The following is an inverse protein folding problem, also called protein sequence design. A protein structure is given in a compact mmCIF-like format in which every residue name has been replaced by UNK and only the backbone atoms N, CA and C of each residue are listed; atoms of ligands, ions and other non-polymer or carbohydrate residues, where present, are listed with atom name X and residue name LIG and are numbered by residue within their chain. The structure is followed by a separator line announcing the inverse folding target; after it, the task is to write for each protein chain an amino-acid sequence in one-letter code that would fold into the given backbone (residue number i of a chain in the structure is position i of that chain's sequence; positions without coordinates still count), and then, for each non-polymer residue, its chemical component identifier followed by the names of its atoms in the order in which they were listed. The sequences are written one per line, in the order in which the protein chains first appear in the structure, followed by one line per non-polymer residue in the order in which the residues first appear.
data_IF_860291412423
#
_entry.id   IF_860291412423
#
_cell.length_a   1.000
_cell.length_b   1.000
_cell.length_c   1.000
_cell.angle_alpha   90.00
_cell.angle_beta   90.00
_cell.angle_gamma   90.00
#
_symmetry.space_group_name_H-M   'P 1'
#
loop_
_entity.id
_entity.type
_entity.pdbx_description
1 polymer ?
#
# COMPACT_ATOMS: atom_id res chain seq x y z
N UNK A 1 -9.55 -55.05 -18.36
CA UNK A 1 -8.57 -55.32 -18.46
C UNK A 1 -8.41 -54.10 -18.84
N UNK A 2 -7.03 -54.05 -19.25
CA UNK A 2 -6.47 -53.06 -18.24
C UNK A 2 -5.76 -51.57 -19.04
N UNK A 3 -5.07 -50.49 -18.62
CA UNK A 3 -4.25 -50.62 -17.03
C UNK A 3 -4.24 -49.31 -16.72
N UNK A 4 -3.47 -49.15 -15.59
CA UNK A 4 -2.93 -48.62 -14.29
C UNK A 4 -1.66 -47.75 -14.70
N UNK A 5 -1.13 -46.83 -13.90
CA UNK A 5 -0.34 -45.56 -13.47
C UNK A 5 -0.38 -44.79 -12.60
N UNK A 6 -1.30 -44.72 -11.26
CA UNK A 6 0.22 -44.43 -10.10
C UNK A 6 1.27 -43.64 -10.38
N UNK A 7 1.87 -42.86 -10.07
CA UNK A 7 2.68 -42.24 -9.43
C UNK A 7 2.83 -40.87 -8.31
N UNK A 8 2.94 -40.81 -7.32
CA UNK A 8 2.75 -40.03 -5.23
C UNK A 8 3.89 -39.21 -6.39
N UNK A 9 3.84 -37.72 -5.86
CA UNK A 9 4.78 -36.95 -5.54
C UNK A 9 3.86 -36.14 -4.43
N UNK A 10 4.44 -36.25 -3.13
CA UNK A 10 4.32 -35.64 -2.17
C UNK A 10 6.02 -34.62 -1.91
N UNK A 11 5.77 -33.01 -1.75
CA UNK A 11 6.86 -32.44 -1.92
C UNK A 11 6.72 -31.92 -0.55
N UNK A 12 7.45 -32.02 0.38
CA UNK A 12 7.81 -31.55 1.82
C UNK A 12 9.08 -30.71 1.37
N UNK A 13 8.69 -29.19 1.95
CA UNK A 13 10.62 -28.86 2.23
C UNK A 13 10.62 -28.11 3.56
N UNK A 14 11.32 -29.42 3.76
CA UNK A 14 11.77 -29.24 5.47
C UNK A 14 13.25 -27.88 5.23
N UNK A 15 13.45 -27.08 6.56
CA UNK A 15 14.60 -26.61 7.16
C UNK A 15 15.84 -26.55 6.26
N UNK A 16 16.40 -25.32 6.21
CA UNK A 16 17.81 -24.98 6.34
C UNK A 16 17.94 -23.68 6.96
N UNK A 17 18.59 -22.68 7.57
CA UNK A 17 20.03 -23.27 8.80
C UNK A 17 20.12 -22.10 9.87
N UNK A 18 20.32 -22.00 11.03
CA UNK A 18 21.63 -22.06 11.38
C UNK A 18 21.81 -20.57 11.72
N UNK A 19 21.87 -19.99 12.65
CA UNK A 19 23.35 -18.81 12.86
C UNK A 19 22.94 -17.66 14.41
N UNK A 20 22.77 -18.25 15.29
CA UNK A 20 24.47 -18.29 16.22
C UNK A 20 24.55 -16.43 16.75
N UNK A 21 24.47 -15.61 17.92
CA UNK A 21 24.87 -16.15 18.95
C UNK A 21 24.52 -14.90 19.96
N UNK A 22 23.81 -14.81 21.10
CA UNK A 22 24.65 -15.48 22.48
C UNK A 22 23.80 -14.80 23.57
N UNK A 23 24.29 -15.76 24.94
CA UNK A 23 24.33 -14.69 26.47
C UNK A 23 23.78 -13.72 26.53
N UNK A 24 23.08 -13.69 27.84
CA UNK A 24 23.23 -15.21 28.69
C UNK A 24 21.97 -14.15 29.62
N UNK A 25 21.15 -14.94 30.18
CA UNK A 25 19.83 -14.93 31.55
C UNK A 25 21.12 -15.14 33.03
N UNK A 26 21.24 -14.14 34.02
CA UNK A 26 21.30 -14.92 34.91
C UNK A 26 20.64 -13.87 35.93
N UNK A 27 19.35 -14.68 36.33
CA UNK A 27 18.67 -14.72 37.08
C UNK A 27 19.78 -14.82 38.77
N UNK A 28 19.63 -13.32 39.77
CA UNK A 28 20.67 -12.97 40.65
C UNK A 28 19.14 -13.57 42.23
N UNK A 29 19.21 -14.38 42.28
CA UNK A 29 18.61 -14.87 44.00
C UNK A 29 19.57 -14.99 44.72
N UNK A 30 19.07 -14.28 45.90
CA UNK A 30 20.06 -14.50 47.24
C UNK A 30 20.47 -15.21 47.62
N UNK A 31 21.18 -16.05 47.85
CA UNK A 31 21.71 -17.01 48.64
C UNK A 31 22.24 -16.63 50.14
N UNK A 32 21.49 -17.02 51.07
CA UNK A 32 22.18 -17.15 51.88
C UNK A 32 22.54 -17.65 53.07
N UNK A 33 23.47 -17.34 53.93
CA UNK A 33 24.30 -17.76 54.53
C UNK A 33 23.22 -18.80 55.64
N UNK A 34 24.33 -20.02 56.04
CA UNK A 34 24.80 -20.09 57.50
C UNK A 34 26.06 -21.07 57.20
N UNK A 35 27.19 -21.76 58.01
CA UNK A 35 27.19 -21.31 59.12
C UNK A 35 28.27 -22.41 59.93
N UNK A 36 29.09 -22.00 60.31
CA UNK A 36 30.12 -22.93 61.60
C UNK A 36 31.03 -24.02 60.63
N UNK A 37 32.26 -24.49 61.42
CA UNK A 37 33.01 -25.19 61.38
C UNK A 37 34.27 -24.74 61.31
N UNK A 38 34.52 -24.81 62.98
CA UNK A 38 36.30 -24.41 63.45
C UNK A 38 37.61 -25.43 63.39
N UNK A 39 38.49 -24.79 63.42
CA UNK A 39 40.00 -25.17 63.69
C UNK A 39 41.02 -24.09 64.54
N UNK A 40 41.03 -24.15 65.28
CA UNK A 40 41.59 -23.38 66.03
C UNK A 40 43.38 -24.11 65.47
N UNK A 41 44.33 -23.05 65.31
CA UNK A 41 45.24 -23.45 64.92
C UNK A 41 46.59 -22.37 65.67
N UNK A 42 46.71 -23.11 66.65
CA UNK A 42 47.85 -22.51 67.71
C UNK A 42 49.15 -22.18 67.05
N UNK A 43 49.85 -20.91 67.43
CA UNK A 43 50.72 -19.81 67.08
C UNK A 43 52.30 -20.96 67.09
N UNK A 44 52.68 -21.09 65.96
CA UNK A 44 54.03 -21.11 65.56
C UNK A 44 55.21 -19.98 65.65
N UNK A 45 55.77 -19.58 66.53
CA UNK A 45 57.11 -18.97 66.73
C UNK A 45 58.26 -19.47 66.29
N UNK A 46 58.74 -18.86 64.84
CA UNK A 46 60.29 -19.09 64.90
C UNK A 46 60.37 -18.26 63.52
N UNK A 47 61.23 -17.97 63.37
CA UNK A 47 61.55 -16.87 61.89
C UNK A 47 61.68 -15.51 62.49
N UNK A 48 62.29 -14.40 63.29
CA UNK A 48 62.57 -13.15 63.29
C UNK A 48 64.03 -13.45 62.81
N UNK A 49 64.87 -12.73 62.04
CA UNK A 49 66.31 -12.94 61.74
C UNK A 49 66.15 -13.31 60.36
N UNK A 50 65.97 -12.21 59.55
CA UNK A 50 66.36 -12.50 57.98
C UNK A 50 65.51 -11.16 57.05
N UNK A 51 64.67 -10.44 57.84
CA UNK A 51 63.66 -9.81 56.48
C UNK A 51 63.79 -8.33 56.88
N UNK A 52 65.11 -7.59 58.02
CA UNK A 52 65.46 -6.34 57.25
C UNK A 52 65.97 -5.94 56.19
N UNK A 53 66.72 -6.40 55.49
CA UNK A 53 67.20 -6.11 54.29
C UNK A 53 65.91 -6.25 53.02
N UNK A 54 65.26 -7.16 53.37
CA UNK A 54 64.19 -7.77 52.38
C UNK A 54 63.23 -6.21 52.25
N UNK A 55 62.67 -6.03 53.68
CA UNK A 55 61.82 -4.45 53.48
C UNK A 55 62.21 -3.35 52.82
N UNK A 56 64.11 -3.06 53.07
CA UNK A 56 64.19 -2.62 52.48
C UNK A 56 64.88 -2.84 50.85
N UNK A 57 64.40 -3.63 50.44
CA UNK A 57 64.51 -3.85 48.88
C UNK A 57 62.91 -4.05 48.31
N UNK A 58 62.02 -4.26 49.24
CA UNK A 58 60.44 -4.11 49.13
C UNK A 58 59.79 -2.44 48.87
N UNK A 59 60.94 -1.80 49.68
CA UNK A 59 59.93 -0.20 49.64
C UNK A 59 60.64 0.04 48.49
N UNK A 60 62.05 0.02 47.97
CA UNK A 60 62.50 0.30 46.74
C UNK A 60 61.53 0.00 45.41
N UNK A 61 61.33 -1.64 45.34
CA UNK A 61 59.99 -1.99 44.13
C UNK A 61 58.77 -1.34 44.32
N UNK A 62 58.27 -0.82 45.66
CA UNK A 62 57.16 -0.43 45.81
C UNK A 62 57.40 0.87 45.18
N UNK A 63 57.70 1.99 45.37
CA UNK A 63 57.41 3.24 44.26
C UNK A 63 57.41 3.13 43.01
N UNK A 64 57.58 2.52 42.01
CA UNK A 64 57.03 2.59 40.43
C UNK A 64 55.57 1.25 40.47
N UNK A 65 55.03 0.88 41.52
CA UNK A 65 53.82 -0.02 41.48
C UNK A 65 53.02 0.70 41.74
N UNK A 66 53.19 1.54 42.88
CA UNK A 66 52.35 2.60 43.07
C UNK A 66 51.92 3.84 42.20
N UNK A 67 52.76 4.41 41.36
CA UNK A 67 52.86 5.00 40.07
C UNK A 67 52.08 4.56 39.15
N UNK A 68 51.96 2.63 38.96
CA UNK A 68 51.09 2.07 37.95
C UNK A 68 49.63 2.42 38.20
N UNK A 69 49.86 2.03 39.78
CA UNK A 69 48.56 1.68 40.12
C UNK A 69 47.47 3.12 40.52
N UNK A 70 48.39 4.13 40.57
CA UNK A 70 47.54 5.57 40.06
C UNK A 70 47.21 5.99 38.52
N UNK A 71 48.42 5.54 37.49
CA UNK A 71 47.78 5.36 35.93
C UNK A 71 46.42 4.64 36.04
N UNK A 72 46.62 3.35 36.45
CA UNK A 72 45.24 2.72 36.27
C UNK A 72 44.03 2.97 36.71
N UNK A 73 44.44 3.70 37.64
CA UNK A 73 42.98 4.37 38.32
C UNK A 73 42.31 5.58 37.85
N UNK A 74 43.47 6.22 37.34
CA UNK A 74 43.18 7.16 36.59
C UNK A 74 42.90 7.15 34.65
N UNK A 75 42.99 5.62 34.37
CA UNK A 75 42.95 5.65 33.09
C UNK A 75 41.44 4.55 33.43
N UNK A 76 40.82 3.91 34.01
CA UNK A 76 39.92 3.70 34.68
C UNK A 76 38.69 4.34 34.81
N UNK A 77 39.14 5.73 35.47
CA UNK A 77 38.14 6.79 35.95
C UNK A 77 38.17 7.67 34.36
N UNK A 78 38.49 7.37 33.58
CA UNK A 78 38.42 7.69 31.96
C UNK A 78 37.68 7.01 31.05
N UNK A 79 37.89 5.23 31.04
CA UNK A 79 36.79 4.73 31.13
C UNK A 79 35.54 4.92 31.31
N UNK A 80 35.17 5.07 32.88
CA UNK A 80 33.90 5.43 33.35
C UNK A 80 33.12 6.48 32.72
N UNK A 81 34.28 7.36 32.82
CA UNK A 81 33.53 8.75 32.12
C UNK A 81 33.26 8.81 30.58
N UNK A 82 34.04 7.86 30.11
CA UNK A 82 33.51 7.53 28.23
C UNK A 82 32.31 6.81 28.63
N UNK A 83 32.29 5.66 29.41
CA UNK A 83 30.75 4.76 29.23
C UNK A 83 29.89 5.93 29.46
N UNK A 84 29.69 6.75 30.19
CA UNK A 84 28.74 7.69 31.01
C UNK A 84 28.29 8.68 29.69
N UNK A 85 28.95 9.05 28.98
CA UNK A 85 29.04 9.62 28.13
C UNK A 85 28.55 8.83 27.28
N UNK A 86 28.56 7.71 26.61
CA UNK A 86 28.13 6.49 25.67
C UNK A 86 26.64 6.49 25.76
N UNK A 87 26.29 6.11 27.41
CA UNK A 87 24.91 5.54 27.74
C UNK A 87 24.30 6.90 27.48
N UNK A 88 24.51 8.21 27.90
CA UNK A 88 24.18 9.26 27.91
C UNK A 88 23.53 9.51 26.37
N UNK A 89 24.46 9.05 25.90
CA UNK A 89 24.07 9.52 24.24
C UNK A 89 22.81 8.55 23.44
N UNK A 90 23.31 7.20 24.39
CA UNK A 90 22.53 5.78 23.55
C UNK A 90 20.76 5.94 24.68
N UNK A 91 21.10 6.78 25.45
CA UNK A 91 19.16 7.36 26.01
C UNK A 91 18.78 8.43 25.24
N UNK A 92 19.48 9.74 25.21
CA UNK A 92 18.54 10.51 24.23
C UNK A 92 18.44 9.89 23.03
N UNK A 93 19.35 9.10 22.29
CA UNK A 93 18.98 8.54 21.24
C UNK A 93 17.44 8.04 21.07
N UNK A 94 17.59 7.14 22.15
CA UNK A 94 16.31 6.23 22.64
C UNK A 94 15.16 7.02 22.91
N UNK A 95 15.42 8.09 23.13
CA UNK A 95 14.31 9.08 23.73
C UNK A 95 14.00 9.53 22.31
N UNK A 96 14.93 9.97 21.28
CA UNK A 96 14.38 10.62 20.02
C UNK A 96 13.28 9.70 19.35
N UNK A 97 14.18 8.11 19.42
CA UNK A 97 13.83 7.34 19.00
C UNK A 97 11.86 7.44 19.22
N UNK A 98 11.81 7.07 20.54
CA UNK A 98 10.53 7.27 20.75
C UNK A 98 9.66 8.41 20.83
N UNK A 99 10.37 9.56 20.70
CA UNK A 99 9.08 10.69 19.68
C UNK A 99 8.96 10.23 18.72
N UNK A 100 9.70 9.78 17.42
CA UNK A 100 9.24 9.58 16.24
C UNK A 100 8.76 8.54 16.10
N UNK A 101 8.43 7.64 16.98
CA UNK A 101 7.67 6.65 16.57
C UNK A 101 6.06 7.19 17.43
N UNK A 102 5.73 7.89 18.40
CA UNK A 102 4.63 8.18 18.89
C UNK A 102 4.21 8.91 18.09
N UNK A 103 4.87 10.01 17.35
CA UNK A 103 4.50 10.98 16.36
C UNK A 103 4.09 10.01 14.72
N UNK A 104 4.27 8.51 14.28
CA UNK A 104 4.29 7.75 13.39
C UNK A 104 2.68 7.14 13.83
N UNK A 105 2.84 6.91 14.98
CA UNK A 105 1.21 6.54 15.50
C UNK A 105 0.56 7.49 15.35
N UNK A 106 0.50 8.47 15.64
CA UNK A 106 -0.59 10.01 15.82
C UNK A 106 -0.88 9.98 14.05
N UNK A 107 0.25 10.31 13.48
CA UNK A 107 0.04 10.34 12.37
C UNK A 107 -0.51 9.05 11.23
N UNK A 108 -0.52 7.43 11.70
CA UNK A 108 -1.60 6.89 11.26
C UNK A 108 -2.63 6.71 12.12
N UNK A 109 -2.55 6.96 12.94
CA UNK A 109 -4.88 7.57 13.55
C UNK A 109 -5.21 8.19 13.05
N UNK A 110 -4.66 9.51 12.78
CA UNK A 110 -5.19 10.81 11.88
C UNK A 110 -5.69 10.24 10.52
N UNK A 111 -4.63 9.58 9.69
CA UNK A 111 -4.86 9.08 8.59
C UNK A 111 -5.09 7.16 8.21
N UNK A 112 -6.87 7.48 9.09
CA UNK A 112 -6.96 5.63 8.96
C UNK A 112 -6.71 4.97 7.07
N UNK A 113 -5.78 3.62 7.74
CA UNK A 113 -5.73 3.12 5.68
C UNK A 113 -7.12 3.78 5.53
N UNK A 114 -7.42 3.65 4.21
CA UNK A 114 -8.66 3.60 3.39
C UNK A 114 -9.45 2.15 3.09
N UNK A 115 -10.62 2.07 3.81
CA UNK A 115 -11.47 1.27 3.25
C UNK A 115 -11.62 1.03 1.86
N UNK A 116 -10.63 -0.53 1.40
CA UNK A 116 -10.61 -0.67 -0.08
C UNK A 116 -11.76 -1.67 -0.40
N UNK A 117 -12.33 -1.47 -0.61
CA UNK A 117 -13.54 -1.63 -1.38
C UNK A 117 -12.79 -3.18 -2.86
N UNK A 118 -12.97 -4.38 -2.41
CA UNK A 118 -12.36 -5.36 -3.35
C UNK A 118 -13.51 -5.32 -4.24
N UNK A 119 -13.10 -6.04 -5.59
CA UNK A 119 -13.68 -6.34 -7.22
C UNK A 119 -14.92 -7.39 -6.56
N UNK A 120 -15.76 -7.43 -6.92
CA UNK A 120 -17.38 -8.31 -6.94
C UNK A 120 -16.85 -9.80 -7.71
N UNK A 121 -17.30 -10.54 -7.38
CA UNK A 121 -17.21 -11.83 -8.21
C UNK A 121 -18.04 -11.36 -9.42
N UNK A 122 -16.84 -12.36 -11.06
CA UNK A 122 -17.98 -11.84 -12.17
C UNK A 122 -17.36 -10.71 -13.20
N UNK A 123 -18.45 -10.81 -14.24
CA UNK A 123 -18.36 -9.40 -15.36
C UNK A 123 -19.47 -8.54 -15.24
N UNK A 124 -19.07 -7.54 -14.91
CA UNK A 124 -19.53 -6.15 -14.83
C UNK A 124 -21.02 -6.13 -16.27
N UNK A 125 -22.15 -6.24 -15.88
CA UNK A 125 -23.27 -5.82 -16.66
C UNK A 125 -23.88 -7.45 -17.15
N UNK A 126 -23.22 -8.44 -17.02
CA UNK A 126 -24.19 -9.72 -16.55
C UNK A 126 -24.86 -10.36 -15.87
N UNK A 127 -25.99 -9.34 -15.03
CA UNK A 127 -26.78 -9.71 -13.99
C UNK A 127 -27.02 -11.11 -14.07
N UNK A 128 -27.73 -11.77 -15.09
CA UNK A 128 -28.52 -13.12 -14.53
C UNK A 128 -27.81 -14.39 -15.77
N UNK A 129 -26.48 -13.53 -15.58
CA UNK A 129 -25.10 -14.95 -15.99
C UNK A 129 -23.85 -14.41 -15.03
N UNK A 130 -24.40 -14.47 -14.00
CA UNK A 130 -22.85 -14.19 -12.83
C UNK A 130 -22.60 -13.32 -12.54
N UNK A 131 -22.92 -12.39 -13.24
CA UNK A 131 -22.46 -11.00 -13.42
C UNK A 131 -22.74 -9.62 -12.17
N UNK A 132 -22.23 -8.39 -12.33
CA UNK A 132 -22.82 -7.58 -11.78
C UNK A 132 -23.34 -6.26 -11.98
N UNK A 133 -24.51 -5.83 -11.51
CA UNK A 133 -24.33 -4.15 -11.50
C UNK A 133 -22.78 -3.55 -10.95
N UNK A 134 -22.32 -2.68 -11.98
CA UNK A 134 -21.36 -1.91 -11.06
C UNK A 134 -21.81 -0.50 -10.27
N UNK A 135 -22.80 -0.21 -10.75
CA UNK A 135 -23.30 0.92 -9.54
C UNK A 135 -23.93 0.59 -8.27
N UNK A 136 -24.30 -0.86 -7.98
CA UNK A 136 -24.42 -1.98 -6.90
C UNK A 136 -23.36 -1.88 -6.26
N UNK A 137 -22.44 -2.46 -6.81
CA UNK A 137 -21.38 -2.91 -6.63
C UNK A 137 -20.19 -1.22 -5.81
N UNK A 138 -20.37 -0.69 -6.84
CA UNK A 138 -19.92 0.74 -6.31
C UNK A 138 -20.47 1.34 -5.11
N UNK A 139 -21.44 0.88 -4.66
CA UNK A 139 -22.58 0.76 -3.53
C UNK A 139 -23.27 2.58 -3.91
N UNK A 140 -23.52 2.80 -4.98
CA UNK A 140 -24.49 3.83 -5.60
C UNK A 140 -25.41 3.95 -6.09
N UNK A 141 -26.24 2.86 -6.02
CA UNK A 141 -27.53 2.40 -6.36
C UNK A 141 -28.47 3.60 -5.97
N UNK A 142 -28.74 4.23 -4.83
CA UNK A 142 -29.25 5.40 -4.39
C UNK A 142 -28.60 7.01 -5.02
N UNK A 143 -27.93 6.71 -5.56
CA UNK A 143 -26.89 7.89 -6.17
C UNK A 143 -26.43 8.05 -7.48
N UNK A 144 -27.83 8.13 -8.03
CA UNK A 144 -27.67 7.90 -9.46
C UNK A 144 -26.70 9.11 -10.22
N UNK A 145 -27.24 10.61 -10.12
CA UNK A 145 -26.48 11.25 -10.28
C UNK A 145 -24.88 11.31 -10.07
N UNK A 146 -24.72 10.57 -9.13
CA UNK A 146 -23.34 10.99 -9.02
C UNK A 146 -22.59 9.76 -9.74
N UNK A 147 -23.38 8.44 -9.80
CA UNK A 147 -22.69 7.66 -10.56
C UNK A 147 -22.64 7.93 -11.89
N UNK A 148 -23.99 8.60 -12.52
CA UNK A 148 -23.76 9.00 -13.90
C UNK A 148 -21.89 10.36 -14.31
N UNK A 149 -22.63 11.23 -13.18
CA UNK A 149 -21.27 12.12 -13.28
C UNK A 149 -19.72 11.26 -13.75
N UNK A 150 -19.46 10.39 -12.67
CA UNK A 150 -18.04 9.18 -12.29
C UNK A 150 -18.05 8.59 -13.80
N UNK A 151 -18.81 8.48 -14.31
CA UNK A 151 -19.21 7.54 -15.61
C UNK A 151 -19.12 9.06 -16.94
N UNK A 152 -19.10 9.98 -16.84
CA UNK A 152 -19.09 11.01 -17.68
C UNK A 152 -17.24 11.71 -17.30
N UNK A 153 -17.02 11.20 -16.33
CA UNK A 153 -16.00 12.01 -16.25
C UNK A 153 -14.59 10.80 -16.57
N UNK A 154 -14.87 9.82 -16.61
CA UNK A 154 -14.12 8.49 -17.06
C UNK A 154 -14.47 8.19 -18.45
N UNK A 155 -15.21 8.38 -18.87
CA UNK A 155 -15.52 8.90 -20.08
C UNK A 155 -14.66 10.08 -21.39
N UNK A 156 -14.65 11.13 -20.09
CA UNK A 156 -14.31 12.19 -20.92
C UNK A 156 -12.70 12.01 -20.87
N UNK A 157 -12.15 11.31 -19.74
CA UNK A 157 -10.61 11.32 -19.76
C UNK A 157 -10.63 9.91 -20.76
N UNK A 158 -11.26 8.73 -21.10
CA UNK A 158 -11.14 7.73 -22.08
C UNK A 158 -11.04 8.44 -23.55
N UNK A 159 -11.83 9.26 -23.67
CA UNK A 159 -11.74 10.14 -24.86
C UNK A 159 -10.28 11.31 -25.18
N UNK A 160 -10.27 11.80 -24.26
CA UNK A 160 -8.95 12.87 -24.12
C UNK A 160 -7.37 11.79 -24.51
N UNK A 161 -7.27 10.68 -23.66
CA UNK A 161 -6.22 9.59 -23.76
C UNK A 161 -6.63 9.17 -25.30
N UNK A 162 -7.58 9.13 -25.94
CA UNK A 162 -7.78 8.38 -27.43
C UNK A 162 -7.15 6.83 -27.38
N UNK A 163 -8.34 6.39 -26.64
CA UNK A 163 -8.25 4.94 -26.69
C UNK A 163 -8.83 4.48 -27.74
N UNK A 164 -8.22 3.41 -28.21
CA UNK A 164 -8.39 2.64 -29.97
C UNK A 164 -9.99 1.88 -29.05
N UNK A 165 -11.17 1.96 -29.32
CA UNK A 165 -12.47 1.20 -28.82
C UNK A 165 -12.64 -0.20 -29.96
N UNK A 166 -11.58 -0.18 -31.04
CA UNK A 166 -11.42 -1.19 -31.70
C UNK A 166 -10.91 -2.30 -31.17
N UNK A 167 -10.14 -2.51 -30.83
CA UNK A 167 -8.99 -2.96 -29.69
C UNK A 167 -9.82 -3.64 -28.38
N UNK A 168 -9.69 -4.80 -28.60
CA UNK A 168 -9.52 -5.48 -26.92
C UNK A 168 -9.23 -4.68 -25.83
N UNK A 169 -9.64 -4.50 -24.62
CA UNK A 169 -9.11 -3.91 -23.02
C UNK A 169 -8.21 -4.13 -23.30
N UNK A 170 -7.53 -5.93 -23.16
CA UNK A 170 -6.61 -6.42 -22.82
C UNK A 170 -5.58 -5.91 -23.50
N UNK A 171 -5.62 -5.29 -24.88
CA UNK A 171 -4.36 -4.61 -25.90
C UNK A 171 -4.64 -3.34 -25.86
N UNK A 172 -4.96 -2.67 -25.35
CA UNK A 172 -4.85 -1.25 -25.27
C UNK A 172 -2.83 -0.99 -24.20
N UNK A 173 -2.54 0.62 -24.84
CA UNK A 173 -1.71 0.76 -24.26
C UNK A 173 -1.04 0.87 -22.72
N UNK A 174 -0.90 0.01 -21.54
CA UNK A 174 -0.86 0.12 -20.81
C UNK A 174 0.21 1.77 -19.99
N UNK A 175 0.53 2.40 -20.66
CA UNK A 175 0.82 3.21 -20.05
C UNK A 175 -0.90 4.67 -20.70
N UNK A 176 -1.50 4.37 -21.17
CA UNK A 176 -2.85 5.43 -21.81
C UNK A 176 -3.93 4.82 -20.45
N UNK A 177 -4.00 3.84 -20.01
CA UNK A 177 -4.63 3.03 -19.31
C UNK A 177 -4.10 3.69 -17.70
N UNK A 178 -3.06 3.71 -17.44
CA UNK A 178 -2.15 4.19 -16.12
C UNK A 178 -2.80 5.61 -15.91
N UNK A 179 -2.40 6.88 -16.97
CA UNK A 179 -2.17 7.88 -17.12
C UNK A 179 -4.30 7.95 -16.66
N UNK A 180 -5.02 7.30 -17.61
CA UNK A 180 -6.57 7.63 -16.94
C UNK A 180 -6.71 7.10 -15.60
N UNK A 181 -6.24 6.22 -14.54
CA UNK A 181 -6.54 5.93 -13.76
C UNK A 181 -5.87 6.72 -12.95
N UNK A 182 -4.60 7.14 -12.87
CA UNK A 182 -3.68 8.54 -12.22
C UNK A 182 -5.07 10.07 -12.38
N UNK A 183 -5.42 10.15 -13.18
CA UNK A 183 -5.89 11.67 -13.85
C UNK A 183 -7.58 11.39 -13.11
N UNK A 184 -8.05 9.86 -12.90
CA UNK A 184 -9.56 9.83 -12.27
C UNK A 184 -9.98 9.55 -10.92
N UNK A 185 -8.45 9.16 -10.26
CA UNK A 185 -8.45 9.55 -9.04
C UNK A 185 -7.83 10.87 -8.20
N UNK A 186 -7.35 11.40 -9.41
CA UNK A 186 -7.30 12.73 -9.05
C UNK A 186 -8.75 13.44 -8.95
N UNK A 187 -9.68 13.52 -10.17
CA UNK A 187 -10.71 14.03 -10.01
C UNK A 187 -11.39 13.62 -9.04
N UNK A 188 -11.96 12.57 -9.09
CA UNK A 188 -13.01 11.91 -8.38
C UNK A 188 -12.04 10.86 -7.27
N UNK A 189 -12.02 11.45 -6.08
CA UNK A 189 -11.48 10.82 -4.59
C UNK A 189 -11.98 9.64 -4.06
N UNK A 190 -13.56 9.68 -4.70
CA UNK A 190 -14.36 8.20 -4.39
C UNK A 190 -13.41 7.32 -4.91
N UNK A 191 -12.66 7.21 -6.24
CA UNK A 191 -12.65 6.35 -7.24
C UNK A 191 -11.20 5.57 -6.51
N UNK A 192 -10.34 5.82 -5.39
CA UNK A 192 -9.16 5.69 -5.05
C UNK A 192 -9.14 4.19 -3.93
N UNK A 193 -10.91 4.42 -3.35
CA UNK A 193 -11.21 3.48 -1.88
C UNK A 193 -11.78 1.90 -3.04
N UNK A 194 -11.65 2.03 -4.61
CA UNK A 194 -11.99 0.70 -5.08
C UNK A 194 -10.44 -0.27 -5.19
N UNK A 195 -10.52 -1.09 -5.09
CA UNK A 195 -8.60 -2.22 -5.24
C UNK A 195 -8.51 -2.23 -6.21
N UNK A 196 -7.16 -2.08 -6.85
CA UNK A 196 -6.29 -1.68 -8.50
C UNK A 196 -7.18 -1.32 -9.52
N UNK A 197 -7.96 -0.15 -8.84
CA UNK A 197 -8.85 0.74 -9.60
C UNK A 197 -9.79 0.16 -10.36
N UNK A 198 -10.28 -1.22 -10.17
CA UNK A 198 -11.33 -1.97 -10.28
C UNK A 198 -12.99 -1.34 -11.28
N UNK A 199 -13.06 -0.53 -10.63
CA UNK A 199 -14.18 0.74 -10.75
C UNK A 199 -13.94 1.30 -12.46
N UNK A 200 -12.55 1.82 -12.11
CA UNK A 200 -12.68 2.51 -13.25
C UNK A 200 -12.04 2.21 -14.24
N UNK A 201 -11.60 0.39 -14.11
CA UNK A 201 -11.07 -0.47 -15.06
C UNK A 201 -12.49 -0.78 -15.85
N UNK A 202 -13.54 -1.13 -15.23
CA UNK A 202 -15.13 -1.59 -15.67
C UNK A 202 -16.01 -0.07 -15.96
N UNK A 203 -15.87 0.75 -15.89
CA UNK A 203 -16.58 1.58 -16.65
C UNK A 203 -15.62 2.23 -18.11
N UNK A 204 -14.26 2.12 -18.08
CA UNK A 204 -13.62 1.67 -19.40
C UNK A 204 -14.68 0.93 -20.36
N UNK A 205 -14.32 -0.27 -19.81
CA UNK A 205 -15.01 -1.49 -20.77
C UNK A 205 -16.14 -0.96 -21.09
N UNK A 206 -16.72 -0.97 -20.16
CA UNK A 206 -18.37 -0.56 -20.59
C UNK A 206 -18.69 1.08 -21.38
N UNK A 207 -17.47 1.93 -21.44
CA UNK A 207 -17.55 2.55 -22.75
C UNK A 207 -16.86 2.12 -24.02
N UNK A 208 -15.82 1.01 -24.06
CA UNK A 208 -15.45 0.91 -25.00
C UNK A 208 -16.90 -0.53 -26.35
N UNK A 209 -17.42 -0.95 -25.08
CA UNK A 209 -18.18 -1.85 -25.58
C UNK A 209 -19.49 -1.07 -26.37
N UNK A 210 -20.33 0.25 -25.53
CA UNK A 210 -21.00 1.38 -26.03
C UNK A 210 -20.68 1.45 -26.96
N UNK A 211 -19.11 2.06 -27.50
CA UNK A 211 -18.77 3.06 -28.48
C UNK A 211 -19.31 1.80 -29.49
N UNK A 212 -18.82 0.69 -29.44
CA UNK A 212 -18.16 -0.59 -30.70
C UNK A 212 -19.75 -0.59 -30.94
N UNK A 213 -20.66 -0.68 -30.21
CA UNK A 213 -22.49 -0.96 -30.32
C UNK A 213 -22.56 0.32 -31.58
N UNK A 214 -22.53 1.30 -30.89
CA UNK A 214 -23.13 2.59 -31.57
C UNK A 214 -22.25 2.87 -32.93
N UNK A 215 -21.07 2.43 -32.78
CA UNK A 215 -20.44 2.24 -34.69
C UNK A 215 -20.93 1.11 -35.46
N UNK A 216 -21.26 0.13 -34.79
CA UNK A 216 -21.97 -0.88 -35.24
C UNK A 216 -23.09 -0.49 -35.95
N UNK A 217 -23.89 0.14 -35.21
CA UNK A 217 -25.50 0.96 -35.38
C UNK A 217 -25.51 1.78 -36.89
N UNK A 218 -24.34 2.52 -36.28
CA UNK A 218 -24.16 3.79 -37.88
C UNK A 218 -23.47 3.04 -38.88
N UNK A 219 -22.97 2.43 -38.98
CA UNK A 219 -22.75 1.34 -40.43
C UNK A 219 -24.22 0.87 -40.77
N UNK A 220 -24.67 0.24 -39.82
CA UNK A 220 -25.90 -0.67 -40.60
C UNK A 220 -26.60 0.73 -41.20
N UNK A 221 -27.17 1.79 -40.39
CA UNK A 221 -27.82 2.75 -40.74
C UNK A 221 -27.63 3.29 -42.18
N UNK A 222 -26.28 3.66 -42.33
CA UNK A 222 -25.24 3.94 -43.36
C UNK A 222 -25.60 3.19 -44.40
N UNK A 223 -25.37 1.84 -44.38
CA UNK A 223 -25.87 1.13 -45.49
C UNK A 223 -27.32 0.68 -45.61
N UNK A 224 -28.12 0.69 -44.97
CA UNK A 224 -29.59 0.60 -45.38
C UNK A 224 -29.94 2.33 -45.89
N UNK A 225 -29.33 3.31 -45.56
CA UNK A 225 -30.01 4.58 -46.37
C UNK A 225 -28.88 4.50 -47.92
N UNK A 226 -27.97 3.74 -48.36
CA UNK A 226 -27.08 3.69 -49.49
C UNK A 226 -27.91 2.58 -50.42
N UNK A 227 -29.02 1.37 -49.72
CA UNK A 227 -29.49 0.42 -50.45
C UNK A 227 -30.53 0.84 -51.27
N UNK A 228 -31.30 2.42 -50.89
CA UNK A 228 -32.31 2.49 -50.72
C UNK A 228 -32.13 4.09 -52.51
N UNK A 229 -31.17 3.87 -52.78
CA UNK A 229 -30.29 4.67 -53.99
C UNK A 229 -29.64 4.34 -55.08
N UNK A 230 -30.07 3.07 -55.58
CA UNK A 230 -29.10 2.42 -56.50
C UNK A 230 -30.14 1.41 -57.63
N UNK A 231 -31.45 1.71 -57.23
CA UNK A 231 -32.41 1.25 -58.34
C UNK A 231 -33.67 1.58 -59.15
N UNK A 232 -33.68 2.60 -58.92
CA UNK A 232 -35.10 3.74 -60.23
C UNK A 232 -34.24 4.81 -60.59
N UNK A 233 -33.56 4.55 -61.87
CA UNK A 233 -33.39 5.51 -63.02
C UNK A 233 -33.44 5.26 -64.58
N UNK A 234 -35.41 4.88 -64.36
CA UNK A 234 -35.68 4.77 -65.56
C UNK A 234 -37.59 5.37 -65.40
N UNK A 235 -37.35 6.63 -64.94
CA UNK A 235 -39.30 7.45 -65.54
C UNK A 235 -38.62 9.01 -65.11
N UNK A 236 -38.67 9.63 -66.10
CA UNK A 236 -38.72 11.22 -65.48
C UNK A 236 -40.19 11.42 -66.39
N UNK A 237 -41.11 11.63 -65.79
CA UNK A 237 -42.36 12.92 -65.72
C UNK A 237 -43.50 13.22 -64.72
N UNK A 238 -43.13 14.96 -64.67
CA UNK A 238 -44.60 15.60 -63.55
C UNK A 238 -44.90 15.03 -62.40
N UNK A 239 -44.20 16.23 -61.62
CA UNK A 239 -45.76 17.30 -60.90
C UNK A 239 -46.25 16.43 -59.79
N UNK A 240 -45.74 16.63 -58.55
CA UNK A 240 -46.54 17.43 -57.46
C UNK A 240 -45.84 18.32 -56.54
N UNK A 241 -45.74 19.20 -56.60
CA UNK A 241 -45.51 20.30 -55.64
C UNK A 241 -46.17 20.06 -54.09
N UNK A 242 -45.68 19.49 -52.90
CA UNK A 242 -45.96 19.58 -51.67
C UNK A 242 -45.11 20.46 -50.99
N UNK A 243 -46.15 21.41 -50.30
CA UNK A 243 -45.42 23.23 -49.52
C UNK A 243 -44.63 22.35 -47.93
N UNK A 244 -43.92 23.96 -47.34
CA UNK A 244 -43.31 23.85 -46.55
C UNK A 244 -44.24 24.17 -45.35
N UNK A 245 -44.34 23.64 -44.07
CA UNK A 245 -45.21 23.14 -42.99
C UNK A 245 -44.26 24.34 -42.26
N UNK A 246 -45.45 25.62 -42.09
CA UNK A 246 -45.36 26.68 -40.90
C UNK A 246 -45.28 26.04 -39.87
N UNK A 247 -44.45 26.50 -39.25
CA UNK A 247 -44.81 26.12 -37.69
C UNK A 247 -45.07 27.50 -36.88
N UNK A 248 -46.12 27.94 -36.81
CA UNK A 248 -46.80 29.27 -36.27
C UNK A 248 -46.95 29.05 -34.68
N UNK A 249 -45.93 29.61 -33.94
CA UNK A 249 -45.41 29.77 -32.79
C UNK A 249 -46.42 30.85 -32.35
N UNK A 250 -47.57 29.82 -31.26
CA UNK A 250 -48.38 31.27 -30.89
C UNK A 250 -47.78 31.80 -29.36
N UNK A 251 -47.51 32.83 -29.44
CA UNK A 251 -47.45 33.43 -28.47
C UNK A 251 -48.43 33.91 -27.93
N UNK A 252 -48.92 33.64 -26.12
CA UNK A 252 -50.00 34.39 -25.91
C UNK A 252 -49.07 35.47 -24.74
N UNK A 253 -48.85 36.49 -25.29
CA UNK A 253 -48.77 37.97 -24.49
C UNK A 253 -50.42 38.04 -24.21
N UNK A 254 -50.99 37.72 -23.01
CA UNK A 254 -52.23 38.44 -22.67
C UNK A 254 -52.09 39.90 -21.29
N UNK A 255 -51.84 40.86 -22.28
CA UNK A 255 -52.02 42.14 -21.14
C UNK A 255 -52.56 43.37 -21.76
N UNK A 256 -53.99 43.89 -21.57
CA UNK A 256 -54.05 45.13 -21.13
C UNK A 256 -54.80 45.68 -20.01
N UNK A 257 -54.72 46.28 -19.19
CA UNK A 257 -55.06 47.62 -18.67
C UNK A 257 -56.43 47.69 -17.92
N UNK A 258 -57.07 48.23 -16.73
CA UNK A 258 -57.68 49.10 -15.75
C UNK A 258 -58.71 49.20 -16.00
N UNK A 259 -59.38 48.91 -14.53
CA UNK A 259 -59.80 50.42 -13.75
C UNK A 259 -60.09 49.98 -12.34
#
# INVERSE_FOLDING_TARGET
MPAKRHTRTTLAAQDTNSGTEGHGVIDATPLTKPGRGGRARQPSARGKENNAEDLAKATKKAAPRVVQLDEMRAENAKLQQEKEALQAQMSAARDEVAKWRDMAVEIRKANPKPIIIPRPAGSVGKKNAGGYSLQEAMKLSSMKEEYNSIARIVRDLCHAAQLDCNVEFRLQPAGKLSRIYDMARQRVPLLSRYQDDWATCDLIKIYMRNKRAHMKRRKVARTEVLDLTMDDDENILVGAAVPPTNVTIQSVDDEPELD
#
